data_IF_834409050782
#
_entry.id   IF_834409050782
#
_cell.length_a   1.000
_cell.length_b   1.000
_cell.length_c   1.000
_cell.angle_alpha   90.00
_cell.angle_beta   90.00
_cell.angle_gamma   90.00
#
_symmetry.space_group_name_H-M   'P 1'
#
loop_
_entity.id
_entity.type
_entity.pdbx_description
1 polymer ?
#
# COMPACT_ATOMS: atom_id res chain seq x y z
N UNK A 1 -19.14 16.50 -13.62
CA UNK A 1 -18.17 15.66 -13.43
C UNK A 1 -17.53 15.50 -12.41
N UNK A 2 -18.24 15.12 -11.51
CA UNK A 2 -17.48 14.71 -9.72
C UNK A 2 -16.25 14.47 -9.55
N UNK A 3 -15.09 15.10 -9.08
CA UNK A 3 -13.98 14.29 -8.66
C UNK A 3 -14.08 12.87 -7.88
N UNK A 4 -13.13 11.69 -7.83
CA UNK A 4 -13.68 10.94 -6.65
C UNK A 4 -12.66 11.39 -5.73
N UNK A 5 -13.31 12.05 -5.03
CA UNK A 5 -12.76 12.35 -3.30
C UNK A 5 -12.99 10.71 -2.92
N UNK A 6 -11.56 10.17 -2.90
CA UNK A 6 -11.51 9.46 -1.53
C UNK A 6 -10.27 9.48 -0.60
N UNK A 7 -11.12 10.45 0.33
CA UNK A 7 -10.02 11.17 1.28
C UNK A 7 -10.40 9.97 2.48
N UNK A 8 -8.99 9.57 3.04
CA UNK A 8 -8.89 8.71 4.57
C UNK A 8 -10.06 8.23 5.40
N UNK A 9 -9.32 6.94 6.01
CA UNK A 9 -9.26 6.06 6.73
C UNK A 9 -10.56 5.22 7.55
N UNK A 10 -10.79 4.30 7.82
CA UNK A 10 -10.52 4.24 9.67
C UNK A 10 -9.09 3.45 10.03
N UNK A 11 -8.18 4.15 10.79
CA UNK A 11 -8.15 3.84 11.94
C UNK A 11 -7.56 2.65 12.13
N UNK A 12 -6.32 1.87 12.86
CA UNK A 12 -6.05 1.25 12.81
C UNK A 12 -7.19 -0.15 13.84
N UNK A 13 -7.41 -0.94 13.00
CA UNK A 13 -7.86 -2.46 13.76
C UNK A 13 -6.43 -3.04 14.51
N UNK A 14 -6.09 -2.97 15.68
CA UNK A 14 -4.86 -3.71 16.68
C UNK A 14 -4.85 -5.23 16.63
N UNK A 15 -6.14 -5.67 15.69
CA UNK A 15 -6.20 -7.07 16.43
C UNK A 15 -5.98 -7.26 14.39
N UNK A 16 -4.94 -8.30 13.88
CA UNK A 16 -4.32 -8.18 12.88
C UNK A 16 -4.75 -10.16 13.34
N UNK A 17 -6.51 -10.68 12.96
CA UNK A 17 -6.81 -12.19 13.01
C UNK A 17 -8.15 -11.59 11.93
N UNK A 18 -7.25 -12.56 10.85
CA UNK A 18 -7.72 -13.37 9.62
C UNK A 18 -8.45 -14.39 10.03
N UNK A 19 -9.63 -14.94 9.94
CA UNK A 19 -10.60 -16.00 10.02
C UNK A 19 -10.27 -16.67 8.48
N UNK A 20 -9.29 -17.58 8.28
CA UNK A 20 -10.14 -18.23 7.14
C UNK A 20 -10.98 -19.66 7.74
N UNK A 21 -12.27 -19.71 6.92
CA UNK A 21 -13.21 -20.81 7.13
C UNK A 21 -12.67 -21.97 7.83
N UNK A 22 -11.87 -23.04 7.70
CA UNK A 22 -11.14 -24.43 8.30
C UNK A 22 -9.49 -24.04 8.25
N UNK A 23 -8.71 -23.98 9.90
CA UNK A 23 -7.99 -24.44 9.78
C UNK A 23 -7.21 -23.37 10.66
N UNK A 24 -5.96 -23.58 10.94
CA UNK A 24 -4.88 -23.40 12.53
C UNK A 24 -4.74 -21.48 11.97
N UNK A 25 -4.73 -20.38 12.82
CA UNK A 25 -4.54 -19.03 12.46
C UNK A 25 -3.03 -19.14 12.02
N UNK A 26 -2.75 -18.65 10.93
CA UNK A 26 -1.66 -18.34 9.87
C UNK A 26 -1.37 -16.97 10.35
N UNK A 27 -0.25 -16.48 10.72
CA UNK A 27 0.12 -15.49 10.88
C UNK A 27 0.37 -14.55 9.38
N UNK A 28 0.16 -13.88 9.13
CA UNK A 28 -0.01 -13.15 8.10
C UNK A 28 0.73 -11.62 8.46
N UNK A 29 1.61 -11.29 7.18
CA UNK A 29 1.76 -9.60 6.97
C UNK A 29 0.99 -8.61 6.00
N UNK A 30 0.83 -7.74 6.51
CA UNK A 30 0.09 -6.62 5.52
C UNK A 30 1.04 -6.02 4.40
N UNK A 31 1.04 -6.45 3.31
CA UNK A 31 1.82 -5.96 2.15
C UNK A 31 1.58 -4.35 1.63
N UNK A 32 1.93 -3.61 0.98
CA UNK A 32 1.45 -2.26 0.04
C UNK A 32 1.95 -3.08 -1.12
N UNK A 33 0.94 -2.91 -2.29
CA UNK A 33 1.32 -2.91 -3.95
C UNK A 33 0.77 -1.71 -4.52
N UNK A 34 1.67 -1.33 -5.04
CA UNK A 34 1.16 0.03 -6.15
C UNK A 34 0.98 -0.59 -7.60
N UNK A 35 -0.47 -0.79 -8.16
CA UNK A 35 -0.60 -1.12 -9.82
C UNK A 35 -0.63 0.38 -10.68
N UNK A 36 0.30 0.56 -11.56
CA UNK A 36 0.58 1.70 -12.22
C UNK A 36 -0.01 0.84 -13.64
N UNK A 37 -1.24 2.01 -14.20
CA UNK A 37 -1.49 1.70 -15.37
C UNK A 37 -1.61 2.85 -16.19
N UNK A 38 -1.03 2.92 -17.63
CA UNK A 38 -0.68 4.05 -18.25
C UNK A 38 -0.50 3.65 -19.96
N UNK A 39 -1.44 4.00 -20.86
CA UNK A 39 -1.64 3.89 -22.21
C UNK A 39 -2.45 4.93 -22.89
N UNK A 40 -2.20 4.16 -24.37
CA UNK A 40 -3.36 5.08 -25.26
C UNK A 40 -4.22 3.28 -25.67
N UNK A 41 -5.42 4.34 -26.03
CA UNK A 41 -6.09 3.22 -26.80
C UNK A 41 -6.17 2.34 -27.79
N UNK A 42 -5.14 2.89 -28.82
CA UNK A 42 -4.81 2.83 -30.20
C UNK A 42 -3.29 1.44 -29.83
N UNK A 43 -2.90 1.69 -28.28
CA UNK A 43 -1.72 0.89 -28.42
C UNK A 43 -1.57 -0.12 -26.84
N UNK A 44 -0.59 -0.90 -26.70
CA UNK A 44 -0.49 -1.88 -25.64
C UNK A 44 -0.73 -0.86 -24.38
N UNK A 45 -1.33 -1.13 -23.14
CA UNK A 45 -1.34 -0.41 -22.30
C UNK A 45 0.22 -1.35 -21.56
N UNK A 46 0.68 0.08 -20.69
CA UNK A 46 1.74 -0.14 -19.71
C UNK A 46 0.75 -0.21 -18.50
N UNK A 47 1.23 -1.53 -17.92
CA UNK A 47 1.10 -2.53 -16.30
C UNK A 47 2.49 -2.80 -15.83
N UNK A 48 2.22 -2.13 -14.73
CA UNK A 48 3.50 -1.94 -14.00
C UNK A 48 3.31 -2.45 -11.97
N UNK A 49 3.80 -3.05 -11.13
CA UNK A 49 3.56 -3.27 -9.75
C UNK A 49 4.61 -2.75 -9.66
N UNK A 50 4.60 -1.92 -7.96
CA UNK A 50 5.52 -1.83 -7.49
C UNK A 50 5.41 -1.74 -5.86
N UNK A 51 6.52 -2.18 -5.24
CA UNK A 51 6.72 -2.51 -3.62
C UNK A 51 6.08 -0.51 -2.61
N UNK A 52 6.97 0.33 -3.58
CA UNK A 52 6.58 1.85 -3.19
C UNK A 52 5.88 2.52 -3.61
N UNK A 53 5.34 3.56 -3.08
CA UNK A 53 4.53 4.60 -3.76
C UNK A 53 5.68 5.56 -4.82
N UNK A 54 6.91 5.65 -4.01
CA UNK A 54 7.49 6.64 -4.62
C UNK A 54 8.01 6.13 -6.31
N UNK A 55 8.12 4.64 -6.34
CA UNK A 55 9.00 4.04 -7.68
C UNK A 55 8.03 3.96 -8.41
N UNK A 56 6.47 3.79 -7.99
CA UNK A 56 5.42 3.63 -8.93
C UNK A 56 5.35 5.54 -9.50
N UNK A 57 5.46 6.74 -8.60
CA UNK A 57 5.25 8.02 -9.18
C UNK A 57 6.32 7.99 -10.49
N UNK A 58 7.61 7.58 -9.55
CA UNK A 58 8.55 7.49 -10.54
C UNK A 58 8.66 7.07 -12.19
N UNK A 59 7.88 5.84 -11.73
CA UNK A 59 7.77 5.36 -13.18
C UNK A 59 6.30 5.73 -14.16
N UNK A 60 5.21 6.13 -13.45
CA UNK A 60 4.65 6.95 -14.11
C UNK A 60 4.92 8.43 -15.01
N UNK A 61 5.89 9.70 -14.30
CA UNK A 61 6.90 10.50 -14.40
C UNK A 61 7.28 10.21 -15.62
N UNK A 62 8.62 9.19 -15.83
CA UNK A 62 9.26 8.80 -16.57
C UNK A 62 8.11 8.20 -17.90
N UNK A 63 7.52 7.72 -18.15
CA UNK A 63 6.27 7.17 -18.99
C UNK A 63 5.64 8.66 -20.09
N UNK A 64 4.95 9.67 -18.74
CA UNK A 64 4.50 10.31 -19.04
C UNK A 64 5.58 11.46 -20.11
N UNK A 65 6.52 11.85 -19.40
CA UNK A 65 7.92 12.64 -20.22
C UNK A 65 7.84 11.86 -21.22
N UNK A 66 8.55 10.72 -21.47
CA UNK A 66 8.69 9.81 -22.89
C UNK A 66 7.56 10.52 -24.07
N UNK A 67 6.54 9.95 -23.45
CA UNK A 67 5.44 10.23 -24.14
C UNK A 67 5.15 11.94 -24.75
N UNK A 68 5.46 12.51 -24.03
CA UNK A 68 5.62 14.48 -24.31
C UNK A 68 6.94 14.24 -25.06
N UNK A 69 7.74 13.99 -25.34
CA UNK A 69 8.82 13.92 -25.78
C UNK A 69 9.83 14.97 -24.78
N UNK A 70 9.66 15.26 -23.29
CA UNK A 70 10.43 15.62 -22.67
C UNK A 70 11.82 15.03 -21.66
N UNK A 71 12.56 15.98 -21.29
CA UNK A 71 14.14 15.16 -21.33
C UNK A 71 13.70 14.69 -19.98
N UNK A 72 14.27 13.29 -19.10
CA UNK A 72 14.30 13.03 -17.73
C UNK A 72 14.59 13.86 -17.18
N UNK A 73 14.19 13.66 -16.05
CA UNK A 73 14.54 14.94 -14.92
C UNK A 73 15.60 13.80 -13.34
N UNK A 74 16.83 12.91 -13.86
CA UNK A 74 17.02 11.92 -13.14
C UNK A 74 17.43 12.17 -11.48
N UNK A 75 17.31 13.25 -11.17
CA UNK A 75 17.70 13.59 -9.98
C UNK A 75 16.84 14.47 -8.94
N UNK A 76 15.10 14.89 -9.38
CA UNK A 76 14.70 15.33 -9.34
C UNK A 76 13.86 14.02 -8.42
N UNK A 77 13.52 14.03 -6.79
CA UNK A 77 12.04 12.89 -6.56
C UNK A 77 11.09 13.12 -7.12
N UNK A 78 9.95 12.43 -7.53
CA UNK A 78 9.13 12.82 -8.10
C UNK A 78 8.28 12.89 -6.98
N UNK A 79 7.76 13.95 -7.38
CA UNK A 79 6.65 14.33 -6.14
C UNK A 79 5.16 14.17 -6.58
N UNK A 80 4.41 13.30 -5.97
CA UNK A 80 3.10 12.91 -6.59
C UNK A 80 1.87 13.96 -6.90
N UNK A 81 2.25 15.18 -6.64
CA UNK A 81 1.19 16.36 -6.65
C UNK A 81 2.14 16.89 -8.65
N UNK A 82 3.04 16.87 -8.46
CA UNK A 82 3.79 17.51 -9.59
C UNK A 82 3.62 16.41 -10.77
N UNK A 83 3.95 14.61 -10.67
CA UNK A 83 3.38 13.77 -11.36
C UNK A 83 1.70 13.87 -11.83
N UNK A 84 0.59 13.76 -10.77
CA UNK A 84 -0.56 13.78 -11.34
C UNK A 84 -0.55 15.07 -12.27
N UNK A 85 -0.15 16.45 -11.58
CA UNK A 85 -1.08 17.47 -12.70
C UNK A 85 0.49 17.03 -14.25
N UNK A 86 1.05 16.84 -14.10
CA UNK A 86 1.55 16.20 -16.02
C UNK A 86 0.90 15.29 -16.03
N UNK A 87 0.83 14.40 -15.94
CA UNK A 87 -0.26 13.11 -16.22
C UNK A 87 -1.52 13.50 -16.84
N UNK A 88 -1.86 14.37 -16.21
CA UNK A 88 -3.20 15.08 -16.23
C UNK A 88 -3.34 15.91 -17.79
N UNK A 89 -2.05 16.91 -17.57
CA UNK A 89 -2.12 17.51 -19.20
C UNK A 89 -1.70 16.72 -20.29
N UNK A 90 -0.97 15.45 -19.78
CA UNK A 90 -0.83 14.42 -21.20
C UNK A 90 -2.38 14.34 -21.62
N UNK A 91 -2.84 13.54 -20.41
CA UNK A 91 -4.53 13.04 -20.55
C UNK A 91 -5.05 13.39 -21.65
N UNK A 92 -5.18 15.33 -21.08
CA UNK A 92 -6.34 16.36 -21.30
C UNK A 92 -5.79 16.40 -23.12
N UNK A 93 -4.68 16.41 -23.53
CA UNK A 93 -4.29 16.72 -24.90
C UNK A 93 -5.30 15.20 -25.67
N UNK A 94 -5.54 14.64 -25.28
CA UNK A 94 -6.27 13.30 -25.91
C UNK A 94 -6.86 12.68 -24.57
N UNK A 95 -8.05 13.18 -24.18
CA UNK A 95 -8.77 12.49 -23.15
C UNK A 95 -9.74 11.37 -23.84
N UNK A 96 -9.85 11.22 -24.60
CA UNK A 96 -10.50 10.03 -25.65
C UNK A 96 -10.00 8.60 -25.74
N UNK A 97 -8.40 9.05 -25.52
CA UNK A 97 -7.35 7.72 -26.14
C UNK A 97 -6.65 8.07 -24.62
N UNK A 98 -6.39 8.86 -23.99
CA UNK A 98 -5.24 8.40 -23.13
C UNK A 98 -5.92 8.18 -21.87
N UNK A 99 -5.48 7.37 -20.77
CA UNK A 99 -5.13 7.22 -19.92
C UNK A 99 -4.18 6.83 -18.76
N UNK A 100 -4.32 6.73 -17.24
CA UNK A 100 -3.14 6.58 -16.28
C UNK A 100 -4.07 6.71 -15.52
N UNK A 101 -3.70 5.32 -14.04
CA UNK A 101 -3.86 5.26 -13.61
C UNK A 101 -2.83 4.57 -12.24
N UNK A 102 -3.20 5.00 -10.86
CA UNK A 102 -1.62 4.36 -9.81
C UNK A 102 -3.13 4.39 -8.62
N UNK A 103 -2.93 2.64 -8.39
CA UNK A 103 -3.71 2.19 -7.58
C UNK A 103 -2.99 1.55 -6.49
N UNK A 104 -3.66 1.94 -5.23
CA UNK A 104 -2.83 1.25 -3.83
C UNK A 104 -3.48 -0.02 -3.51
N UNK A 105 -3.11 -1.19 -3.54
CA UNK A 105 -3.20 -2.35 -2.64
C UNK A 105 -3.19 -2.80 -1.40
N UNK A 106 -3.59 -2.93 -0.21
CA UNK A 106 -3.58 -3.82 1.11
C UNK A 106 -3.71 -5.18 0.68
N UNK A 107 -2.63 -5.94 0.96
CA UNK A 107 -2.58 -7.21 0.50
C UNK A 107 -2.14 -8.02 1.92
N UNK A 108 -2.76 -9.18 2.34
CA UNK A 108 -2.59 -9.98 3.40
C UNK A 108 -1.46 -11.00 2.77
N UNK A 109 -0.51 -11.49 3.29
CA UNK A 109 0.54 -12.52 2.90
C UNK A 109 0.99 -13.49 3.60
N UNK A 110 0.46 -14.79 3.74
CA UNK A 110 0.45 -15.88 4.78
C UNK A 110 2.03 -15.56 5.01
N UNK A 111 3.03 -15.58 5.98
CA UNK A 111 4.23 -15.56 6.43
C UNK A 111 4.57 -16.84 6.53
N UNK A 112 5.53 -18.01 5.74
CA UNK A 112 5.65 -19.13 6.18
C UNK A 112 6.52 -19.32 7.38
N UNK A 113 6.52 -20.77 7.71
CA UNK A 113 7.07 -20.77 9.25
C UNK A 113 8.77 -20.61 9.50
N UNK A 114 9.47 -20.65 8.14
CA UNK A 114 10.61 -20.92 8.25
C UNK A 114 11.19 -19.04 8.56
N UNK A 115 10.41 -18.22 8.18
CA UNK A 115 10.70 -16.89 8.40
C UNK A 115 10.66 -16.26 10.00
N UNK A 116 10.30 -17.10 10.85
CA UNK A 116 9.72 -16.88 12.06
C UNK A 116 10.43 -16.36 12.96
N UNK A 117 10.89 -15.40 13.05
CA UNK A 117 11.67 -14.75 14.53
C UNK A 117 11.17 -15.29 15.96
N UNK A 118 11.73 -16.20 16.75
CA UNK A 118 11.06 -16.54 17.80
C UNK A 118 10.66 -15.37 18.77
N UNK A 119 9.24 -14.75 18.62
CA UNK A 119 8.82 -13.65 19.77
C UNK A 119 9.40 -14.27 21.19
N UNK A 120 10.45 -13.96 21.99
CA UNK A 120 10.43 -13.73 23.79
C UNK A 120 9.47 -14.18 23.80
N UNK A 121 8.80 -15.26 24.74
CA UNK A 121 7.51 -15.06 25.23
C UNK A 121 7.76 -14.89 26.60
N UNK A 122 7.31 -13.61 27.14
CA UNK A 122 7.30 -13.17 28.12
C UNK A 122 7.12 -13.68 29.38
N UNK A 123 7.56 -14.58 30.66
CA UNK A 123 6.62 -15.51 31.32
C UNK A 123 5.53 -14.77 32.16
N UNK A 124 4.48 -15.23 31.50
CA UNK A 124 2.72 -14.87 32.54
C UNK A 124 3.47 -14.03 33.86
N UNK A 125 3.13 -12.74 34.00
CA UNK A 125 3.16 -12.93 35.41
C UNK A 125 2.52 -13.39 36.76
N UNK A 126 3.05 -14.34 37.52
CA UNK A 126 3.00 -14.94 38.57
C UNK A 126 1.62 -13.90 39.64
N UNK A 127 0.64 -14.39 39.54
CA UNK A 127 -0.21 -13.53 40.16
C UNK A 127 -0.10 -14.39 42.09
N UNK A 128 0.29 -13.38 42.57
CA UNK A 128 0.41 -13.53 43.76
C UNK A 128 -0.69 -13.15 44.46
N UNK A 129 -1.33 -14.70 44.83
CA UNK A 129 -2.80 -14.47 45.89
C UNK A 129 -2.47 -13.98 47.17
N UNK A 130 -2.75 -12.79 47.42
CA UNK A 130 -2.38 -12.16 48.71
C UNK A 130 -3.76 -12.67 49.39
N UNK A 131 -3.92 -13.47 50.41
CA UNK A 131 -4.43 -13.72 51.28
C UNK A 131 -4.89 -12.84 52.59
N UNK A 132 -6.03 -11.83 51.95
CA UNK A 132 -5.86 -10.97 53.46
C UNK A 132 -7.10 -11.66 54.43
N UNK A 133 -6.19 -11.94 55.61
CA UNK A 133 -6.59 -12.26 57.00
C UNK A 133 -7.30 -11.10 57.69
N UNK A 134 -8.59 -11.05 57.95
CA UNK A 134 -9.25 -10.38 58.45
C UNK A 134 -9.23 -10.80 60.01
N UNK A 135 -8.33 -9.82 60.93
CA UNK A 135 -8.65 -9.92 62.04
C UNK A 135 -9.81 -9.00 62.77
N UNK A 136 -10.94 -9.43 63.29
CA UNK A 136 -11.55 -8.39 63.75
C UNK A 136 -10.98 -8.14 65.60
N UNK A 137 -10.80 -6.95 65.72
CA UNK A 137 -10.61 -6.32 67.31
C UNK A 137 -11.56 -4.76 67.81
#
# INVERSE_FOLDING_TARGET
MRAVDWVNAPTTSRDNRFEPERGVPVPYEMVSAYTLLVGQTDGEPSVSVHTTADDAWRTLDRVVREHCNMRPRPRRRADADATTRLANAWRAGDPENRYWNVTTHRLPVPVPEIARHPVPVEPAPTLVRATSRWIFG
#
